data_IF_117677883135
#
_entry.id   IF_117677883135
#
_cell.length_a   1.000
_cell.length_b   1.000
_cell.length_c   1.000
_cell.angle_alpha   90.00
_cell.angle_beta   90.00
_cell.angle_gamma   90.00
#
_symmetry.space_group_name_H-M   'P 1'
#
loop_
_entity.id
_entity.type
_entity.pdbx_description
1 polymer ?
#
# COMPACT_ATOMS: atom_id res chain seq x y z
N UNK A 1 -43.05 17.65 -10.22
CA UNK A 1 -42.34 17.14 -8.86
C UNK A 1 -41.32 17.14 -10.05
N UNK A 2 -40.26 18.40 -9.47
CA UNK A 2 -38.85 18.03 -10.57
C UNK A 2 -37.96 16.96 -8.73
N UNK A 3 -37.28 16.02 -9.14
CA UNK A 3 -36.86 15.08 -8.34
C UNK A 3 -35.37 15.95 -8.33
N UNK A 4 -35.57 16.42 -7.06
CA UNK A 4 -34.23 17.39 -6.49
C UNK A 4 -33.29 15.79 -6.81
N UNK A 5 -31.99 16.20 -7.76
CA UNK A 5 -30.88 14.89 -7.56
C UNK A 5 -30.11 15.62 -6.42
N UNK A 6 -30.26 14.83 -5.36
CA UNK A 6 -29.26 15.09 -4.29
C UNK A 6 -27.66 14.64 -4.55
N UNK A 7 -26.65 15.52 -5.25
CA UNK A 7 -26.08 15.35 -5.19
C UNK A 7 -24.94 14.52 -4.09
N UNK A 8 -24.69 13.31 -4.25
CA UNK A 8 -23.86 12.69 -3.01
C UNK A 8 -22.74 12.62 -3.37
N UNK A 9 -22.17 13.46 -2.10
CA UNK A 9 -20.76 13.78 -1.97
C UNK A 9 -20.19 12.84 -1.21
N UNK A 10 -19.24 11.69 -1.80
CA UNK A 10 -18.67 10.70 -0.58
C UNK A 10 -17.36 10.54 -1.04
N UNK A 11 -16.32 10.55 -0.16
CA UNK A 11 -14.49 10.28 -0.65
C UNK A 11 -14.24 9.42 0.33
N UNK A 12 -14.05 8.20 -0.10
CA UNK A 12 -13.49 7.14 1.12
C UNK A 12 -12.20 7.18 0.77
N UNK A 13 -11.40 7.00 2.26
CA UNK A 13 -9.94 7.35 2.04
C UNK A 13 -9.50 6.11 3.21
N UNK A 14 -8.20 5.70 2.69
CA UNK A 14 -7.32 4.74 3.49
C UNK A 14 -6.71 4.91 4.60
N UNK A 15 -6.24 4.09 5.49
CA UNK A 15 -4.90 4.44 6.42
C UNK A 15 -4.45 3.00 6.61
N UNK A 16 -3.12 2.72 6.81
CA UNK A 16 -2.66 1.87 7.23
C UNK A 16 -2.12 1.77 8.53
N UNK A 17 -1.93 0.61 9.43
CA UNK A 17 -1.35 0.71 10.96
C UNK A 17 0.21 1.15 10.63
N UNK A 18 0.27 2.08 11.49
CA UNK A 18 1.67 3.05 11.88
C UNK A 18 2.80 2.11 11.89
N UNK A 19 2.38 0.64 12.79
CA UNK A 19 3.56 -0.38 12.89
C UNK A 19 3.80 -1.29 11.93
N UNK A 20 2.56 -1.56 11.03
CA UNK A 20 2.43 -2.20 9.92
C UNK A 20 3.53 -1.38 9.29
N UNK A 21 3.53 -0.58 8.95
CA UNK A 21 4.38 0.24 7.48
C UNK A 21 5.49 0.41 8.34
N UNK A 22 5.64 1.26 9.25
CA UNK A 22 7.12 0.99 10.09
C UNK A 22 7.38 -0.35 10.34
N UNK A 23 7.31 -1.52 10.32
CA UNK A 23 7.56 -3.10 10.22
C UNK A 23 7.84 -3.71 8.86
N UNK A 24 7.50 -2.72 8.00
CA UNK A 24 7.79 -3.04 6.31
C UNK A 24 6.93 -4.53 6.53
N UNK A 25 5.60 -4.88 6.55
CA UNK A 25 4.80 -5.71 6.53
C UNK A 25 4.04 -6.12 4.95
N UNK A 26 3.93 -4.06 4.67
CA UNK A 26 3.55 -4.52 3.20
C UNK A 26 3.90 -2.94 2.44
N UNK A 27 3.92 -2.48 1.34
CA UNK A 27 4.14 -1.04 1.16
C UNK A 27 2.75 -0.20 0.96
N UNK A 28 2.80 0.91 1.79
CA UNK A 28 1.50 1.64 1.36
C UNK A 28 2.29 3.10 1.83
N UNK A 29 1.97 3.66 0.32
CA UNK A 29 2.23 5.30 0.52
C UNK A 29 0.78 6.03 0.05
N UNK A 30 0.98 7.37 0.70
CA UNK A 30 0.21 8.12 0.42
C UNK A 30 0.49 9.85 -0.19
N UNK A 31 -0.16 10.62 -1.12
CA UNK A 31 0.29 11.65 -1.45
C UNK A 31 -0.31 12.92 -0.53
N UNK A 32 0.64 13.03 0.29
CA UNK A 32 0.91 13.99 1.60
C UNK A 32 1.95 14.36 1.80
N UNK A 33 2.47 15.65 1.92
CA UNK A 33 3.74 16.25 2.63
C UNK A 33 5.00 15.74 1.48
N UNK A 34 4.74 15.92 0.31
CA UNK A 34 6.12 15.31 -0.34
C UNK A 34 6.59 16.44 -0.65
N UNK A 35 7.87 16.66 -0.50
CA UNK A 35 8.80 17.78 -1.04
C UNK A 35 9.70 17.54 -2.19
N UNK A 36 9.36 16.91 -3.08
CA UNK A 36 10.02 16.57 -5.03
C UNK A 36 9.93 17.91 -5.46
N UNK A 37 11.20 17.58 -6.25
CA UNK A 37 11.32 18.85 -7.02
C UNK A 37 10.99 18.93 -8.14
N UNK A 38 9.95 17.35 -8.50
CA UNK A 38 9.48 17.49 -10.14
C UNK A 38 8.06 17.01 -9.40
N UNK A 39 7.33 17.87 -9.02
CA UNK A 39 5.74 17.65 -7.98
C UNK A 39 4.99 16.97 -9.64
N UNK A 40 5.15 17.12 -10.61
CA UNK A 40 3.95 16.50 -11.80
C UNK A 40 4.35 15.51 -12.15
N UNK A 41 5.16 14.99 -12.15
CA UNK A 41 5.71 13.86 -12.93
C UNK A 41 5.02 12.31 -11.37
N UNK A 42 5.38 13.22 -10.03
CA UNK A 42 4.92 12.18 -8.85
C UNK A 42 3.33 12.13 -9.20
N UNK A 43 2.27 13.46 -9.18
CA UNK A 43 0.97 13.66 -9.53
C UNK A 43 0.56 12.80 -10.48
N UNK A 44 1.10 12.48 -11.25
CA UNK A 44 1.01 11.50 -12.23
C UNK A 44 1.02 10.29 -11.97
N UNK A 45 1.69 9.67 -11.50
CA UNK A 45 2.42 8.31 -11.02
C UNK A 45 1.14 7.98 -9.79
N UNK A 46 0.72 8.89 -9.22
CA UNK A 46 -0.39 8.57 -8.53
C UNK A 46 -1.79 8.21 -8.90
N UNK A 47 -1.59 8.43 -10.37
CA UNK A 47 -3.11 8.37 -11.71
C UNK A 47 -4.46 9.11 -10.74
N UNK A 48 -4.47 10.34 -10.24
CA UNK A 48 -5.34 10.99 -9.73
C UNK A 48 -6.87 10.95 -10.05
N UNK A 49 -7.82 10.36 -9.53
CA UNK A 49 -8.98 10.79 -10.36
C UNK A 49 -9.91 12.12 -9.62
N UNK A 50 -11.01 12.50 -10.79
CA UNK A 50 -11.94 13.47 -9.87
C UNK A 50 -13.05 12.61 -9.57
N UNK A 51 -13.43 12.87 -7.84
CA UNK A 51 -14.53 12.35 -7.03
C UNK A 51 -15.16 13.72 -6.82
N UNK A 52 -16.32 13.85 -6.84
CA UNK A 52 -17.19 14.56 -6.40
C UNK A 52 -16.31 16.12 -6.75
N UNK A 53 -15.97 16.34 -7.93
CA UNK A 53 -15.41 17.78 -8.46
C UNK A 53 -14.16 17.75 -7.57
N UNK A 54 -13.67 17.18 -6.77
CA UNK A 54 -12.05 17.36 -5.98
C UNK A 54 -11.11 16.31 -6.79
N UNK A 55 -9.83 16.78 -6.83
CA UNK A 55 -8.99 16.25 -7.25
C UNK A 55 -8.11 14.82 -6.09
N UNK A 56 -8.33 13.56 -6.31
CA UNK A 56 -8.55 12.31 -5.61
C UNK A 56 -7.21 11.56 -5.78
N UNK A 57 -6.54 11.50 -4.54
CA UNK A 57 -4.78 10.72 -4.80
C UNK A 57 -5.16 9.54 -4.27
N UNK A 58 -5.64 8.21 -4.95
CA UNK A 58 -5.71 7.11 -4.41
C UNK A 58 -4.03 6.61 -3.69
N UNK A 59 -4.14 5.92 -2.67
CA UNK A 59 -2.94 5.59 -1.83
C UNK A 59 -2.55 4.05 -2.76
N UNK A 60 -1.10 3.63 -2.50
CA UNK A 60 -0.36 3.01 -3.45
C UNK A 60 -0.72 2.39 -2.23
N UNK A 61 -0.42 0.70 -2.49
CA UNK A 61 -0.71 -0.63 -1.39
C UNK A 61 0.41 -1.63 -2.78
N UNK A 62 1.50 -2.29 -2.14
CA UNK A 62 2.05 -3.43 -2.55
C UNK A 62 1.98 -4.56 -1.70
N UNK A 63 1.50 -5.84 -1.76
CA UNK A 63 1.23 -6.75 -1.49
C UNK A 63 2.33 -8.27 -2.00
N UNK A 64 2.14 -9.19 -1.50
CA UNK A 64 2.99 -10.56 -2.09
C UNK A 64 1.10 -11.31 -2.28
N UNK A 65 1.75 -12.70 -3.37
CA UNK A 65 0.37 -13.51 -3.76
C UNK A 65 0.58 -14.16 -1.98
N UNK A 66 -1.01 -14.43 -1.72
CA UNK A 66 -1.02 -15.33 -0.24
C UNK A 66 -1.21 -14.53 0.54
N UNK A 67 -0.64 -12.71 0.98
CA UNK A 67 -0.66 -11.92 1.93
C UNK A 67 -2.06 -11.49 2.47
N UNK A 68 -2.48 -11.37 2.63
CA UNK A 68 -3.54 -10.67 3.78
C UNK A 68 -3.40 -9.27 4.43
N UNK A 69 -3.61 -8.04 4.31
CA UNK A 69 -3.57 -6.77 5.16
C UNK A 69 -4.67 -6.74 6.01
N UNK A 70 -4.40 -5.55 6.47
CA UNK A 70 -5.65 -4.84 6.98
C UNK A 70 -5.32 -3.17 6.82
N UNK A 71 -6.37 -2.47 6.07
CA UNK A 71 -6.76 -1.02 6.21
C UNK A 71 -7.76 -0.53 6.86
N UNK A 72 -7.38 0.80 7.78
CA UNK A 72 -8.68 1.70 8.13
C UNK A 72 -9.21 2.54 7.13
N UNK A 73 -10.50 2.42 7.51
CA UNK A 73 -11.39 3.00 6.46
C UNK A 73 -11.75 4.63 6.76
N UNK A 74 -11.73 5.52 6.51
CA UNK A 74 -12.84 6.86 6.69
C UNK A 74 -13.11 7.57 5.59
N UNK A 75 -14.24 8.35 6.02
CA UNK A 75 -15.29 9.07 5.11
C UNK A 75 -15.00 10.33 5.36
N UNK A 76 -14.56 11.44 4.10
CA UNK A 76 -14.18 12.56 4.51
C UNK A 76 -15.45 13.34 4.73
N UNK A 77 -16.26 13.24 4.06
CA UNK A 77 -17.52 13.90 3.56
C UNK A 77 -19.03 12.69 4.13
N UNK A 78 -18.93 12.71 5.45
CA UNK A 78 -20.40 11.63 6.36
C UNK A 78 -21.51 12.02 6.03
N UNK A 79 -21.64 13.42 5.58
CA UNK A 79 -23.14 14.16 5.46
C UNK A 79 -24.41 13.20 4.57
N UNK A 80 -23.43 12.52 3.65
CA UNK A 80 -23.80 12.10 2.36
C UNK A 80 -23.75 10.92 2.27
N UNK A 81 -23.24 10.32 3.04
CA UNK A 81 -23.33 8.78 3.93
C UNK A 81 -23.98 8.30 3.90
N UNK A 82 -25.10 8.90 4.62
CA UNK A 82 -26.48 7.72 5.11
C UNK A 82 -27.18 7.52 3.45
N UNK A 83 -26.89 7.75 2.55
CA UNK A 83 -27.38 7.96 0.91
C UNK A 83 -26.89 6.71 0.33
N UNK A 84 -25.61 6.20 0.88
CA UNK A 84 -25.51 5.01 -0.42
C UNK A 84 -25.69 4.18 0.71
N UNK A 85 -26.48 2.70 -0.47
CA UNK A 85 -26.69 1.80 -0.18
C UNK A 85 -25.47 0.87 0.53
N UNK A 86 -24.66 0.32 -0.64
CA UNK A 86 -23.83 -0.06 -1.27
C UNK A 86 -22.46 0.42 -1.52
N UNK A 87 -21.23 0.16 -1.03
CA UNK A 87 -20.36 0.89 -1.17
C UNK A 87 -19.24 -0.85 -1.36
N UNK A 88 -18.51 -0.73 -2.12
CA UNK A 88 -17.57 -2.14 -2.42
C UNK A 88 -16.34 -1.47 -3.99
N UNK A 89 -15.62 -2.39 -3.43
CA UNK A 89 -14.72 -2.40 -5.06
C UNK A 89 -15.29 -2.97 -6.26
N UNK A 90 -14.40 -2.53 -7.45
CA UNK A 90 -15.26 -2.96 -8.49
C UNK A 90 -14.53 -4.79 -8.08
N UNK A 91 -15.28 -5.57 -8.69
CA UNK A 91 -14.94 -7.00 -9.20
C UNK A 91 -13.92 -7.25 -9.41
N UNK A 92 -12.49 -7.85 -8.84
CA UNK A 92 -11.24 -8.41 -9.61
C UNK A 92 -10.85 -9.64 -9.27
N UNK A 93 -10.39 -10.60 -9.80
CA UNK A 93 -9.92 -11.93 -9.31
C UNK A 93 -8.88 -12.20 -8.91
N UNK A 94 -7.88 -10.84 -8.89
CA UNK A 94 -6.60 -11.24 -8.25
C UNK A 94 -7.06 -11.00 -6.37
N UNK A 95 -7.88 -10.41 -5.89
CA UNK A 95 -8.16 -9.35 -4.94
C UNK A 95 -9.17 -10.16 -4.04
N UNK A 96 -9.57 -10.31 -2.64
CA UNK A 96 -11.06 -10.23 -2.09
C UNK A 96 -10.97 -9.00 -1.07
N UNK A 97 -12.13 -9.16 -0.68
CA UNK A 97 -11.82 -7.75 0.09
C UNK A 97 -13.00 -8.38 1.28
N UNK A 98 -12.81 -7.85 2.48
CA UNK A 98 -13.95 -8.42 3.54
C UNK A 98 -13.75 -7.29 4.63
N UNK A 99 -14.96 -6.26 4.59
CA UNK A 99 -16.35 -7.33 4.45
C UNK A 99 -16.12 -6.56 2.98
N UNK A 100 -17.03 -6.85 2.10
CA UNK A 100 -17.50 -7.06 0.74
C UNK A 100 -18.21 -5.83 0.18
N UNK A 101 -19.12 -5.31 1.41
CA UNK A 101 -20.09 -4.18 1.60
C UNK A 101 -18.93 -3.16 3.07
N UNK A 102 -18.49 -1.63 2.20
CA UNK A 102 -18.02 -1.10 3.27
C UNK A 102 -18.56 0.40 3.87
N UNK A 103 -19.79 -0.12 3.94
CA UNK A 103 -20.52 1.31 3.94
C UNK A 103 -20.64 1.31 5.63
N UNK A 104 -20.42 0.85 6.59
CA UNK A 104 -20.27 0.61 8.25
C UNK A 104 -18.74 0.10 8.25
N UNK A 105 -17.98 -0.25 7.29
CA UNK A 105 -16.68 -0.86 7.63
C UNK A 105 -16.04 0.17 8.28
N UNK A 106 -15.35 -0.07 9.20
CA UNK A 106 -13.97 0.70 9.77
C UNK A 106 -12.71 -0.04 9.43
N UNK A 107 -12.76 -0.99 8.67
CA UNK A 107 -11.44 -1.92 8.07
C UNK A 107 -11.60 -2.25 7.47
N UNK A 108 -11.12 -2.66 6.01
CA UNK A 108 -11.31 -3.67 5.68
C UNK A 108 -9.63 -4.80 5.22
N UNK A 109 -10.31 -6.17 5.21
CA UNK A 109 -8.98 -6.79 5.02
C UNK A 109 -8.75 -7.26 3.12
N UNK A 110 -7.84 -7.04 2.83
CA UNK A 110 -7.63 -7.31 1.63
C UNK A 110 -6.54 -8.10 1.44
N UNK A 111 -6.90 -9.45 0.50
CA UNK A 111 -6.27 -10.46 0.78
C UNK A 111 -5.71 -10.88 -1.13
N UNK A 112 -4.30 -10.44 -1.53
CA UNK A 112 -3.93 -11.01 -2.85
C UNK A 112 -4.08 -12.47 -3.05
N UNK A 113 -4.43 -12.98 -4.41
CA UNK A 113 -4.27 -14.36 -5.21
C UNK A 113 -3.49 -14.25 -5.63
N UNK A 114 -3.00 -13.20 -6.99
CA UNK A 114 -2.34 -13.39 -8.08
C UNK A 114 -1.40 -12.01 -7.79
N UNK A 115 0.04 -12.65 -8.98
CA UNK A 115 0.86 -11.32 -9.27
C UNK A 115 0.05 -10.86 -10.96
N UNK A 116 0.67 -9.47 -11.00
CA UNK A 116 0.75 -9.13 -12.58
C UNK A 116 1.96 -7.84 -12.97
N UNK A 117 2.44 -8.21 -14.33
CA UNK A 117 3.18 -7.25 -14.26
C UNK A 117 3.05 -6.18 -14.76
N UNK A 118 1.70 -5.36 -14.37
CA UNK A 118 1.60 -3.72 -14.68
C UNK A 118 0.52 -3.42 -12.96
N UNK A 119 0.98 -2.57 -12.88
CA UNK A 119 -0.06 -2.46 -11.54
C UNK A 119 -1.34 -2.19 -12.12
N UNK A 120 -1.89 -2.01 -10.84
CA UNK A 120 -3.53 -1.97 -10.78
C UNK A 120 -4.76 -0.72 -10.27
N UNK A 121 -5.16 0.43 -10.94
CA UNK A 121 -6.04 1.28 -9.95
C UNK A 121 -7.50 0.17 -9.57
N UNK A 122 -8.01 0.05 -8.66
CA UNK A 122 -9.10 -0.81 -8.29
C UNK A 122 -10.12 0.60 -7.87
N UNK A 123 -11.29 0.77 -8.52
CA UNK A 123 -12.30 2.21 -8.38
C UNK A 123 -13.06 1.95 -7.20
N UNK A 124 -13.81 2.25 -6.06
CA UNK A 124 -14.62 1.61 -5.59
C UNK A 124 -15.75 2.66 -5.76
N UNK A 125 -16.81 1.58 -5.77
CA UNK A 125 -18.57 2.40 -6.63
C UNK A 125 -18.89 2.30 -4.92
N UNK A 126 -20.02 3.52 -5.15
CA UNK A 126 -21.45 3.77 -3.65
C UNK A 126 -22.69 3.88 -5.29
N UNK A 127 -23.19 2.96 -5.05
CA UNK A 127 -24.50 2.88 -5.72
C UNK A 127 -24.29 3.53 -7.18
N UNK A 128 -23.00 3.44 -8.11
CA UNK A 128 -22.66 3.45 -9.43
C UNK A 128 -21.67 4.62 -9.99
N UNK A 129 -21.50 5.37 -8.31
CA UNK A 129 -20.96 6.27 -8.68
C UNK A 129 -19.46 6.31 -7.87
N UNK A 130 -18.51 6.91 -8.46
CA UNK A 130 -16.63 6.29 -8.05
C UNK A 130 -16.78 7.26 -6.41
N UNK A 131 -16.19 6.71 -5.67
CA UNK A 131 -16.23 6.79 -4.07
C UNK A 131 -14.86 7.07 -3.74
N UNK A 132 -14.22 6.47 -3.98
CA UNK A 132 -12.59 6.21 -3.99
C UNK A 132 -11.37 5.28 -5.16
N UNK A 133 -10.52 4.79 -4.74
CA UNK A 133 -9.86 4.17 -5.39
C UNK A 133 -8.51 3.74 -4.57
N UNK A 134 -7.84 2.57 -4.67
CA UNK A 134 -6.20 1.83 -4.24
C UNK A 134 -5.74 1.98 -5.96
N UNK A 135 -4.63 1.86 -5.74
CA UNK A 135 -3.22 1.52 -6.44
C UNK A 135 -2.35 0.86 -5.72
N UNK A 136 -2.74 -0.86 -6.49
CA UNK A 136 -1.43 -1.87 -6.24
C UNK A 136 -0.40 -1.92 -7.18
N UNK A 137 0.57 -2.19 -6.18
CA UNK A 137 1.50 -2.55 -6.86
C UNK A 137 2.00 -4.06 -6.09
N UNK A 138 1.34 -4.99 -6.88
CA UNK A 138 1.33 -5.82 -7.04
C UNK A 138 2.11 -7.28 -8.35
N UNK A 139 3.39 -6.75 -8.74
CA UNK A 139 3.96 -7.28 -9.54
C UNK A 139 4.91 -8.46 -9.08
N UNK A 140 5.60 -9.59 -9.52
CA UNK A 140 6.24 -10.40 -9.50
C UNK A 140 7.70 -10.10 -8.43
N UNK A 141 7.53 -10.78 -7.29
CA UNK A 141 8.84 -10.34 -7.03
C UNK A 141 10.11 -9.97 -6.85
N UNK A 142 10.91 -9.47 -6.83
CA UNK A 142 12.19 -8.84 -7.72
C UNK A 142 13.53 -9.66 -6.64
N UNK A 143 14.51 -10.76 -7.06
CA UNK A 143 15.41 -10.97 -6.41
C UNK A 143 16.52 -10.00 -6.13
N UNK A 144 17.27 -9.68 -5.03
CA UNK A 144 18.53 -8.95 -4.89
C UNK A 144 19.32 -9.89 -4.15
N UNK A 145 20.77 -10.02 -5.16
CA UNK A 145 21.17 -10.81 -4.62
C UNK A 145 22.34 -10.18 -3.38
N UNK A 146 22.34 -9.93 -2.07
CA UNK A 146 24.07 -9.02 -1.58
C UNK A 146 24.86 -10.19 -1.32
N UNK A 147 26.20 -9.96 -1.87
CA UNK A 147 27.50 -10.39 -1.42
C UNK A 147 27.74 -9.10 -0.50
N UNK A 148 28.41 -9.44 1.00
CA UNK A 148 28.83 -8.78 2.18
C UNK A 148 30.34 -9.63 2.39
N UNK A 149 31.52 -8.79 1.81
CA UNK A 149 32.57 -9.07 2.20
C UNK A 149 33.43 -7.49 3.25
N UNK A 150 33.61 -8.77 4.17
CA UNK A 150 34.89 -7.81 5.39
C UNK A 150 35.94 -8.23 4.81
N UNK A 151 36.41 -7.23 5.08
CA UNK A 151 38.36 -7.19 5.02
C UNK A 151 38.88 -7.02 6.13
N UNK A 152 39.66 -8.62 6.71
CA UNK A 152 40.35 -8.19 7.51
C UNK A 152 41.69 -7.62 7.72
N UNK A 153 42.18 -6.82 8.81
CA UNK A 153 43.11 -5.69 8.91
C UNK A 153 43.95 -6.46 9.86
N UNK A 154 43.66 -6.82 11.04
CA UNK A 154 44.69 -7.21 12.28
C UNK A 154 44.80 -8.37 12.29
N UNK A 155 44.33 -9.55 11.57
CA UNK A 155 44.59 -11.02 11.32
C UNK A 155 43.70 -11.23 12.74
N UNK A 156 43.96 -12.91 12.91
CA UNK A 156 43.34 -13.51 13.61
C UNK A 156 42.23 -13.50 13.80
N UNK A 157 41.16 -13.59 12.99
CA UNK A 157 39.43 -13.57 12.95
C UNK A 157 39.42 -12.31 14.28
N UNK A 158 40.33 -11.40 14.49
CA UNK A 158 39.97 -10.40 15.90
C UNK A 158 39.38 -9.78 15.00
N UNK A 159 39.33 -8.69 13.81
CA UNK A 159 38.36 -7.58 13.63
C UNK A 159 36.54 -8.60 13.34
N UNK A 160 36.96 -9.66 12.52
CA UNK A 160 35.42 -10.73 11.99
C UNK A 160 34.59 -11.17 13.94
N UNK A 161 35.24 -11.13 14.86
CA UNK A 161 35.01 -11.20 16.34
C UNK A 161 34.20 -10.11 16.62
N UNK A 162 34.96 -8.71 16.76
CA UNK A 162 34.60 -7.68 16.81
C UNK A 162 33.34 -6.90 16.32
N UNK A 163 33.55 -7.52 14.65
CA UNK A 163 31.87 -7.44 13.46
C UNK A 163 31.06 -7.99 14.11
N UNK A 164 30.54 -9.24 14.16
CA UNK A 164 29.60 -10.29 14.88
C UNK A 164 29.21 -10.02 16.16
N UNK A 165 30.03 -8.55 17.17
CA UNK A 165 29.52 -8.47 18.36
C UNK A 165 28.54 -6.97 17.60
N UNK A 166 29.52 -5.95 16.85
CA UNK A 166 28.98 -4.90 16.41
C UNK A 166 27.76 -5.10 15.61
N UNK A 167 28.00 -5.91 14.66
CA UNK A 167 26.75 -5.76 12.94
C UNK A 167 26.12 -7.69 13.38
N UNK A 168 25.48 -7.70 13.83
CA UNK A 168 24.71 -9.26 13.76
C UNK A 168 24.15 -9.31 12.64
N UNK A 169 24.60 -10.08 11.68
CA UNK A 169 24.33 -10.23 10.41
C UNK A 169 22.34 -10.81 10.35
N UNK A 170 21.97 -11.44 11.91
CA UNK A 170 20.76 -11.58 11.52
C UNK A 170 19.87 -10.26 11.80
N UNK A 171 20.45 -9.30 12.41
CA UNK A 171 19.72 -7.46 12.99
C UNK A 171 19.57 -6.95 11.30
N UNK A 172 20.96 -7.41 10.65
CA UNK A 172 20.98 -6.97 9.68
C UNK A 172 19.90 -7.51 7.99
N UNK A 173 20.15 -8.59 8.26
CA UNK A 173 18.56 -9.19 7.57
C UNK A 173 17.59 -8.67 7.69
N UNK A 174 17.00 -9.00 9.20
CA UNK A 174 15.68 -8.31 9.83
C UNK A 174 15.27 -6.55 8.62
N UNK A 175 16.52 -6.12 9.18
CA UNK A 175 16.54 -4.43 8.48
C UNK A 175 16.33 -4.33 7.46
N UNK A 176 17.11 -4.90 6.24
CA UNK A 176 16.79 -5.16 5.21
C UNK A 176 15.72 -6.06 4.65
N UNK A 177 15.36 -6.98 4.72
CA UNK A 177 14.06 -7.44 4.80
C UNK A 177 12.64 -6.38 5.25
N UNK A 178 13.15 -5.68 6.24
CA UNK A 178 11.55 -4.54 6.44
C UNK A 178 11.80 -3.62 5.25
N UNK A 179 13.41 -3.62 5.41
CA UNK A 179 13.24 -1.82 3.59
C UNK A 179 12.16 -2.62 2.89
N UNK A 180 12.89 -3.94 1.81
CA UNK A 180 12.37 -4.59 0.22
C UNK A 180 11.35 -5.00 0.59
N UNK A 181 10.71 -5.44 1.63
CA UNK A 181 9.15 -6.30 1.43
C UNK A 181 8.17 -5.03 0.89
N UNK A 182 7.89 -3.84 1.32
CA UNK A 182 7.49 -2.86 1.23
C UNK A 182 7.61 -3.32 -0.57
N UNK A 183 8.66 -3.24 -1.20
CA UNK A 183 9.16 -2.96 -2.81
C UNK A 183 8.81 -4.00 -3.55
N UNK A 184 8.29 -5.13 -2.64
CA UNK A 184 8.63 -6.55 -3.26
C UNK A 184 9.84 -7.13 -3.70
N UNK A 185 10.66 -6.62 -2.83
CA UNK A 185 12.20 -7.29 -3.17
C UNK A 185 12.73 -8.36 -2.40
N UNK A 186 13.25 -9.54 -2.16
CA UNK A 186 13.47 -10.58 -2.08
C UNK A 186 15.06 -10.60 -1.66
N UNK A 187 15.97 -10.72 -0.54
CA UNK A 187 16.72 -10.77 -0.26
C UNK A 187 17.53 -12.17 -0.14
N UNK A 188 18.57 -12.21 -1.40
CA UNK A 188 19.52 -13.21 -0.99
C UNK A 188 20.97 -12.96 -0.41
N UNK A 189 20.83 -12.99 0.86
CA UNK A 189 22.57 -12.58 1.06
C UNK A 189 23.56 -14.13 0.99
N UNK A 190 24.75 -13.52 0.17
CA UNK A 190 25.58 -14.92 -0.43
C UNK A 190 26.80 -14.91 0.01
#
# INVERSE_FOLDING_TARGET
MELEIIEKSLILTFDADKEDVKNGKFGFDKFINICTSDFTKLEEEYKPLTIYKQKYYPVWVSMRIGQTITLKLDFLDKKNYKFFKEIKFESNPDFTFEPTNLKDAKKIKITCHNNSSEPLQLKIEGDGETVGAINFFYPEPKTLALDWRFVEVTGNNSDRDKLNYIVKVEKLKALLKKGFNPLLIDLKIV
#
